data_IF_692243989445
#
_entry.id   IF_692243989445
#
_cell.length_a   1.000
_cell.length_b   1.000
_cell.length_c   1.000
_cell.angle_alpha   90.00
_cell.angle_beta   90.00
_cell.angle_gamma   90.00
#
_symmetry.space_group_name_H-M   'P 1'
#
loop_
_entity.id
_entity.type
_entity.pdbx_description
1 polymer ?
#
# COMPACT_ATOMS: atom_id res chain seq x y z
N UNK A 1 -6.87 7.56 -5.75
CA UNK A 1 -7.81 7.42 -5.04
C UNK A 1 -7.35 9.00 -4.17
N UNK A 2 -8.93 9.08 -4.52
CA UNK A 2 -9.17 10.49 -3.58
C UNK A 2 -9.56 10.01 -2.37
N UNK A 3 -8.95 11.03 -1.71
CA UNK A 3 -8.98 11.34 -0.04
C UNK A 3 -10.18 11.71 -0.09
N UNK A 4 -11.50 11.58 0.63
CA UNK A 4 -12.37 12.40 0.98
C UNK A 4 -11.90 12.86 2.00
N UNK A 5 -12.56 14.32 2.20
CA UNK A 5 -12.66 14.85 3.74
C UNK A 5 -13.83 14.30 4.48
N UNK A 6 -13.19 12.94 5.06
CA UNK A 6 -14.96 12.45 5.88
C UNK A 6 -13.75 12.27 7.30
N UNK A 7 -12.93 13.01 7.55
CA UNK A 7 -12.31 12.73 8.75
C UNK A 7 -11.76 11.13 9.12
N UNK A 8 -11.58 10.67 8.14
CA UNK A 8 -10.90 9.31 8.11
C UNK A 8 -9.61 9.44 7.40
N UNK A 9 -8.92 8.06 8.27
CA UNK A 9 -7.51 7.70 8.52
C UNK A 9 -7.31 6.70 7.49
N UNK A 10 -6.60 6.70 6.30
CA UNK A 10 -6.36 6.45 4.74
C UNK A 10 -4.96 5.01 5.31
N UNK A 11 -4.70 4.54 5.52
CA UNK A 11 -4.24 3.64 4.67
C UNK A 11 -3.90 2.87 4.31
N UNK A 12 -2.75 2.39 3.06
CA UNK A 12 -2.30 1.85 1.71
C UNK A 12 -0.96 2.38 0.92
N UNK A 13 -1.03 2.53 -0.32
CA UNK A 13 -1.27 1.43 -1.05
C UNK A 13 -0.67 0.26 -0.65
N UNK A 14 -1.84 -0.79 -1.25
CA UNK A 14 -1.63 -2.12 -0.31
C UNK A 14 -1.13 -2.82 -2.13
N UNK A 15 -0.21 -3.46 -2.46
CA UNK A 15 0.40 -3.87 -3.51
C UNK A 15 -1.06 -4.66 -4.72
N UNK A 16 -1.73 -5.15 -4.15
CA UNK A 16 -3.53 -5.85 -4.55
C UNK A 16 -4.12 -5.93 -3.30
N UNK A 17 -5.50 -6.69 -4.06
CA UNK A 17 -6.68 -6.62 -3.33
C UNK A 17 -6.12 -7.79 -2.30
N UNK A 18 -5.58 -8.04 -2.46
CA UNK A 18 -5.17 -9.71 -1.82
C UNK A 18 -4.23 -9.36 -0.72
N UNK A 19 -3.38 -8.51 -0.82
CA UNK A 19 -2.66 -8.27 0.28
C UNK A 19 -3.34 -6.73 1.43
N UNK A 20 -4.51 -6.23 0.94
CA UNK A 20 -4.67 -5.52 1.81
C UNK A 20 -6.06 -6.45 2.51
N UNK A 21 -6.63 -7.09 2.60
CA UNK A 21 -7.38 -7.80 2.56
C UNK A 21 -6.70 -8.90 3.79
N UNK A 22 -5.66 -9.79 3.30
CA UNK A 22 -4.78 -10.00 4.75
C UNK A 22 -4.46 -9.80 5.65
N UNK A 23 -4.07 -8.25 5.77
CA UNK A 23 -4.23 -7.10 6.32
C UNK A 23 -5.07 -6.60 7.19
N UNK A 24 -6.30 -6.64 6.40
CA UNK A 24 -7.48 -6.50 7.28
C UNK A 24 -7.88 -7.56 8.34
N UNK A 25 -7.71 -8.78 7.64
CA UNK A 25 -8.01 -10.28 8.68
C UNK A 25 -7.04 -10.15 9.72
N UNK A 26 -6.01 -9.54 9.79
CA UNK A 26 -4.59 -9.68 10.56
C UNK A 26 -5.01 -8.81 11.47
N UNK A 27 -5.46 -7.25 11.54
CA UNK A 27 -6.31 -6.51 12.16
C UNK A 27 -7.16 -6.67 12.80
N UNK A 28 -8.20 -7.51 12.43
CA UNK A 28 -9.30 -7.54 13.20
C UNK A 28 -9.06 -9.46 14.10
N UNK A 29 -8.37 -10.03 13.78
CA UNK A 29 -7.98 -10.75 14.73
C UNK A 29 -6.80 -10.31 15.72
N UNK A 30 -6.29 -9.57 15.70
CA UNK A 30 -5.09 -8.95 16.71
C UNK A 30 -6.15 -7.59 17.49
N UNK A 31 -6.86 -6.69 16.47
CA UNK A 31 -7.43 -5.74 17.47
C UNK A 31 -9.22 -5.89 17.28
N UNK A 32 -9.41 -6.48 17.45
CA UNK A 32 -11.03 -6.81 17.56
C UNK A 32 -12.07 -5.32 17.23
N UNK A 33 -12.63 -5.01 16.73
CA UNK A 33 -13.57 -4.04 16.27
C UNK A 33 -15.12 -4.78 15.44
N UNK A 34 -16.06 -3.55 15.82
CA UNK A 34 -17.29 -4.16 15.49
C UNK A 34 -17.06 -3.83 14.09
N UNK A 35 -18.14 -5.05 13.91
CA UNK A 35 -18.02 -5.64 12.00
C UNK A 35 -19.41 -5.54 11.76
N UNK A 36 -20.61 -4.73 12.25
CA UNK A 36 -21.75 -4.92 11.77
C UNK A 36 -22.29 -3.23 12.24
N UNK A 37 -23.78 -3.28 11.64
CA UNK A 37 -24.45 -2.17 12.36
C UNK A 37 -24.76 -2.22 13.90
N UNK A 38 -24.55 -2.82 14.06
CA UNK A 38 -24.82 -2.89 15.93
C UNK A 38 -25.90 -3.47 16.41
N UNK A 39 -27.19 -3.74 15.56
CA UNK A 39 -28.21 -4.12 16.00
C UNK A 39 -28.84 -5.68 16.19
N UNK A 40 -27.83 -6.72 16.81
CA UNK A 40 -28.72 -8.10 16.42
C UNK A 40 -29.25 -8.14 18.09
N UNK A 41 -29.09 -7.47 18.75
CA UNK A 41 -29.48 -7.61 20.10
C UNK A 41 -29.37 -9.32 21.00
N UNK A 42 -28.26 -10.30 20.56
CA UNK A 42 -27.92 -11.44 20.54
C UNK A 42 -25.83 -11.48 20.24
N UNK A 43 -25.51 -12.29 20.86
CA UNK A 43 -23.96 -12.48 20.59
C UNK A 43 -24.07 -13.26 19.36
N UNK A 44 -22.90 -12.91 18.20
CA UNK A 44 -22.85 -13.23 16.84
C UNK A 44 -21.55 -14.17 16.88
N UNK A 45 -21.65 -15.18 15.59
CA UNK A 45 -20.41 -16.22 16.01
C UNK A 45 -19.13 -15.20 16.00
N UNK A 46 -18.93 -13.49 15.17
CA UNK A 46 -17.90 -13.04 15.54
C UNK A 46 -17.50 -12.92 16.77
N UNK A 47 -18.07 -12.56 17.56
CA UNK A 47 -17.96 -12.21 18.76
C UNK A 47 -17.56 -13.78 20.14
N UNK A 48 -18.33 -14.34 19.22
CA UNK A 48 -17.95 -15.97 19.72
C UNK A 48 -16.16 -16.47 19.78
N UNK A 49 -16.09 -16.26 18.35
CA UNK A 49 -14.94 -16.45 17.57
C UNK A 49 -13.63 -15.11 18.13
N UNK A 50 -14.36 -14.59 19.19
CA UNK A 50 -13.08 -13.02 19.61
C UNK A 50 -13.00 -12.23 18.62
N UNK A 51 -13.69 -12.16 17.13
CA UNK A 51 -13.00 -10.96 16.20
C UNK A 51 -14.22 -9.54 16.18
N UNK A 52 -15.16 -9.77 17.38
CA UNK A 52 -15.82 -8.90 17.32
C UNK A 52 -15.56 -8.21 19.21
N UNK A 53 -15.96 -7.22 19.49
CA UNK A 53 -16.16 -6.78 20.68
C UNK A 53 -17.75 -6.93 21.32
N UNK A 54 -18.29 -7.19 20.11
CA UNK A 54 -19.72 -7.31 20.62
C UNK A 54 -21.06 -6.48 21.30
N UNK A 55 -20.43 -4.94 20.76
CA UNK A 55 -21.47 -3.93 21.49
C UNK A 55 -22.96 -4.09 20.84
N UNK A 56 -23.17 -5.25 19.63
CA UNK A 56 -24.71 -5.52 20.33
C UNK A 56 -25.58 -5.95 20.91
N UNK A 57 -24.65 -6.25 21.68
CA UNK A 57 -25.39 -7.63 23.11
C UNK A 57 -24.66 -7.03 24.66
N UNK A 58 -23.77 -6.45 24.37
CA UNK A 58 -22.35 -6.12 25.72
C UNK A 58 -22.31 -5.02 25.70
N UNK A 59 -22.15 -4.35 27.07
CA UNK A 59 -21.32 -3.00 26.46
C UNK A 59 -19.63 -2.38 26.33
N UNK A 60 -19.43 -1.69 26.03
CA UNK A 60 -18.50 -1.59 25.32
C UNK A 60 -18.66 0.32 25.25
N UNK A 61 -17.22 0.49 26.53
CA UNK A 61 -17.58 2.05 25.95
C UNK A 61 -16.16 2.69 24.76
N UNK A 62 -16.76 4.35 24.62
CA UNK A 62 -15.52 4.97 24.01
C UNK A 62 -14.77 4.79 23.80
N UNK A 63 -13.53 4.61 25.11
CA UNK A 63 -12.39 3.87 25.74
C UNK A 63 -11.86 2.80 24.99
N UNK A 64 -13.03 1.90 24.91
CA UNK A 64 -11.96 0.54 24.61
C UNK A 64 -12.28 0.33 23.46
N UNK A 65 -12.99 1.20 22.50
CA UNK A 65 -12.66 1.37 21.40
C UNK A 65 -12.04 2.15 21.07
N UNK A 66 -11.87 3.61 21.34
CA UNK A 66 -10.57 4.26 21.05
C UNK A 66 -9.53 3.54 21.28
N UNK A 67 -8.93 2.58 22.15
CA UNK A 67 -7.78 1.93 22.39
C UNK A 67 -7.85 1.35 21.28
N UNK A 68 -8.56 0.45 20.21
CA UNK A 68 -8.65 -1.05 19.48
C UNK A 68 -8.21 -0.07 18.71
N UNK A 69 -8.85 1.28 18.62
CA UNK A 69 -8.59 2.36 16.62
C UNK A 69 -7.03 2.40 17.09
N UNK A 70 -6.38 3.19 18.23
CA UNK A 70 -4.95 3.60 18.94
C UNK A 70 -4.03 2.48 18.60
N UNK A 71 -4.15 1.01 18.37
CA UNK A 71 -3.45 -0.11 18.18
C UNK A 71 -3.45 -0.53 16.80
N UNK A 72 -4.34 -0.60 15.90
CA UNK A 72 -4.59 -0.53 14.51
C UNK A 72 -4.09 0.70 14.06
N UNK A 73 -4.23 2.29 14.43
CA UNK A 73 -3.41 3.03 13.89
C UNK A 73 -1.93 2.86 13.61
N UNK A 74 -1.51 2.50 15.15
CA UNK A 74 0.11 2.05 15.57
C UNK A 74 0.39 1.00 14.31
N UNK A 75 0.02 0.17 14.72
CA UNK A 75 0.53 -1.20 13.84
C UNK A 75 0.45 -0.65 12.17
N UNK A 76 -0.67 0.05 12.09
CA UNK A 76 -0.34 0.28 10.54
C UNK A 76 0.54 1.37 10.39
N UNK A 77 0.93 2.35 11.30
CA UNK A 77 2.08 3.46 11.21
C UNK A 77 3.68 3.00 11.02
N UNK A 78 3.91 1.36 11.02
CA UNK A 78 4.99 1.16 10.94
C UNK A 78 5.40 0.24 12.20
N UNK A 79 4.34 0.65 13.59
CA UNK A 79 5.42 -0.20 14.88
C UNK A 79 5.03 -2.00 14.76
N UNK A 80 4.44 -2.56 13.61
CA UNK A 80 4.43 -3.52 13.49
C UNK A 80 5.57 -4.47 13.91
N UNK A 81 6.74 -4.43 13.99
CA UNK A 81 8.14 -4.69 14.35
C UNK A 81 7.90 -4.81 15.91
N UNK A 82 7.46 -4.27 16.67
CA UNK A 82 7.00 -3.63 17.93
C UNK A 82 5.92 -4.96 18.23
N UNK A 83 4.74 -4.97 17.43
CA UNK A 83 3.68 -5.57 17.83
C UNK A 83 4.19 -7.41 17.81
N UNK A 84 5.34 -7.42 16.93
CA UNK A 84 5.77 -8.78 16.66
C UNK A 84 6.68 -9.42 17.66
N UNK A 85 7.57 -8.21 18.01
CA UNK A 85 8.35 -8.66 19.51
C UNK A 85 7.69 -8.89 20.64
N UNK A 86 6.63 -8.16 20.80
CA UNK A 86 5.59 -8.18 21.81
C UNK A 86 4.79 -9.99 22.15
N UNK A 87 4.00 -9.83 20.83
CA UNK A 87 3.42 -11.44 20.56
C UNK A 87 4.40 -12.32 20.98
N UNK A 88 5.69 -12.49 20.31
CA UNK A 88 7.08 -13.46 20.96
C UNK A 88 6.85 -13.74 22.20
N UNK A 89 7.17 -12.32 22.77
CA UNK A 89 7.38 -12.50 24.35
C UNK A 89 6.19 -13.36 24.92
N UNK A 90 4.57 -13.01 24.42
CA UNK A 90 3.76 -13.79 25.54
C UNK A 90 3.33 -15.11 24.34
N UNK A 91 3.78 -15.64 23.33
CA UNK A 91 4.18 -17.10 22.95
C UNK A 91 4.80 -17.94 24.04
N UNK A 92 6.08 -17.41 24.16
CA UNK A 92 6.76 -18.15 25.20
C UNK A 92 6.30 -18.14 26.37
N UNK A 93 5.95 -17.21 27.04
CA UNK A 93 5.10 -17.50 28.44
C UNK A 93 3.72 -18.04 28.21
N UNK A 94 2.90 -18.54 27.09
CA UNK A 94 2.03 -19.34 27.22
C UNK A 94 2.61 -20.96 26.87
N UNK A 95 3.74 -21.06 26.59
CA UNK A 95 4.41 -22.53 25.68
C UNK A 95 5.08 -22.39 27.62
N UNK A 96 5.15 -21.66 28.77
CA UNK A 96 5.98 -21.87 29.77
C UNK A 96 4.33 -21.99 30.68
N UNK A 97 3.81 -21.65 30.67
CA UNK A 97 2.19 -22.30 31.08
C UNK A 97 1.86 -23.41 30.38
N UNK A 98 2.29 -24.21 29.34
CA UNK A 98 1.83 -25.63 28.82
C UNK A 98 0.30 -24.85 27.68
N UNK A 99 0.23 -24.08 27.70
CA UNK A 99 -0.81 -23.34 27.12
C UNK A 99 -0.48 -23.63 25.35
N UNK A 100 -0.77 -25.02 24.32
CA UNK A 100 0.18 -24.87 23.65
C UNK A 100 -0.91 -24.45 22.79
N UNK A 101 -2.29 -24.59 22.56
CA UNK A 101 -3.51 -24.45 21.40
C UNK A 101 -2.90 -22.43 21.72
N UNK A 102 -2.53 -21.51 22.49
CA UNK A 102 -2.70 -19.94 22.49
C UNK A 102 -1.80 -19.92 22.19
N UNK A 103 -0.44 -20.84 21.99
CA UNK A 103 1.09 -20.60 21.65
C UNK A 103 1.22 -20.52 20.15
N UNK A 104 -0.08 -21.79 19.86
CA UNK A 104 0.38 -22.35 18.35
C UNK A 104 -0.72 -20.42 17.36
N UNK A 105 -1.60 -20.23 18.13
CA UNK A 105 -2.51 -19.21 17.53
C UNK A 105 -1.64 -17.95 17.61
N UNK A 106 -1.08 -17.66 18.77
CA UNK A 106 0.05 -16.56 18.71
C UNK A 106 1.07 -16.65 17.60
N UNK A 107 1.78 -18.01 17.48
CA UNK A 107 2.47 -18.54 16.06
C UNK A 107 2.01 -17.81 14.73
N UNK A 108 0.95 -18.27 14.82
CA UNK A 108 0.20 -18.27 13.29
C UNK A 108 -0.07 -16.69 13.00
N UNK A 109 -0.64 -16.22 13.97
CA UNK A 109 -0.76 -14.59 14.27
C UNK A 109 1.02 -13.89 13.79
N UNK A 110 2.01 -14.35 14.28
CA UNK A 110 3.20 -13.76 13.82
C UNK A 110 3.80 -14.00 12.49
N UNK A 111 3.07 -15.48 12.18
CA UNK A 111 3.60 -15.64 10.69
C UNK A 111 2.74 -15.10 9.29
N UNK A 112 1.53 -14.41 9.81
CA UNK A 112 0.73 -13.89 8.94
C UNK A 112 1.21 -12.12 9.19
N UNK A 113 1.46 -11.94 10.55
CA UNK A 113 2.90 -10.48 10.46
C UNK A 113 3.73 -10.28 9.36
N UNK A 114 4.77 -11.42 9.57
CA UNK A 114 5.63 -11.65 8.79
C UNK A 114 5.47 -11.83 7.34
N UNK A 115 4.33 -12.69 6.35
CA UNK A 115 4.17 -12.50 5.22
C UNK A 115 2.97 -11.30 4.50
N UNK A 116 2.47 -10.25 5.86
CA UNK A 116 2.01 -9.28 5.39
C UNK A 116 2.21 -7.95 5.18
N UNK A 117 3.47 -8.04 6.38
CA UNK A 117 4.36 -6.63 6.22
C UNK A 117 5.62 -6.54 6.01
N UNK A 118 6.48 -8.00 5.87
CA UNK A 118 7.74 -8.00 5.84
C UNK A 118 7.66 -8.23 4.47
N UNK A 119 7.12 -8.79 3.66
CA UNK A 119 6.83 -8.56 1.73
C UNK A 119 6.69 -7.27 1.42
N UNK A 120 6.36 -6.03 2.02
CA UNK A 120 6.10 -4.80 2.12
C UNK A 120 7.56 -4.29 2.07
N UNK A 121 8.51 -4.28 3.35
CA UNK A 121 9.58 -3.92 3.48
C UNK A 121 10.90 -4.70 3.04
N UNK A 122 10.85 -5.75 2.30
CA UNK A 122 11.72 -6.46 1.70
C UNK A 122 11.87 -5.50 0.50
N UNK A 123 11.40 -5.34 -0.53
CA UNK A 123 11.26 -4.91 -1.80
C UNK A 123 12.58 -3.38 -1.35
N UNK A 124 12.10 -2.82 -0.36
CA UNK A 124 12.89 -1.22 -0.58
C UNK A 124 14.14 -1.15 0.13
N UNK A 125 14.33 -2.38 1.22
CA UNK A 125 15.47 -2.84 1.69
C UNK A 125 16.21 -1.43 3.07
N UNK A 126 15.83 -0.08 2.77
CA UNK A 126 15.62 1.22 3.51
C UNK A 126 14.67 1.55 3.90
N UNK A 127 14.83 2.84 4.98
CA UNK A 127 14.36 3.54 5.10
C UNK A 127 13.82 4.91 4.37
N UNK A 128 14.66 5.10 3.41
CA UNK A 128 15.01 6.23 3.04
C UNK A 128 13.54 6.98 1.98
N UNK A 129 13.24 8.33 2.01
CA UNK A 129 12.28 8.56 1.24
C UNK A 129 12.50 8.73 0.14
N UNK A 130 12.01 8.32 -1.06
CA UNK A 130 12.07 7.89 -2.99
C UNK A 130 10.60 8.10 -3.33
N UNK A 131 10.70 8.62 -4.78
CA UNK A 131 9.82 7.94 -5.18
C UNK A 131 10.64 7.35 -6.91
N UNK A 132 9.61 6.00 -7.13
CA UNK A 132 10.08 5.35 -7.86
C UNK A 132 9.17 5.12 -9.63
N UNK A 133 9.82 5.59 -10.49
CA UNK A 133 9.02 5.84 -11.77
C UNK A 133 9.14 4.37 -12.57
N UNK A 134 8.25 3.83 -12.83
CA UNK A 134 8.25 3.00 -14.11
C UNK A 134 7.80 3.30 -15.25
N UNK A 135 7.69 3.09 -16.97
CA UNK A 135 6.83 3.29 -18.07
C UNK A 135 6.99 2.11 -18.58
N UNK A 136 6.09 2.04 -19.50
CA UNK A 136 5.67 0.92 -20.75
C UNK A 136 4.84 1.88 -22.05
N UNK A 137 5.54 1.21 -22.86
CA UNK A 137 5.09 1.39 -24.32
C UNK A 137 4.02 0.29 -25.10
N UNK A 138 3.34 0.37 -25.60
CA UNK A 138 2.26 -0.82 -26.51
C UNK A 138 1.57 0.56 -27.71
N UNK A 139 1.59 -0.50 -28.94
CA UNK A 139 0.37 0.28 -29.75
C UNK A 139 0.46 1.76 -29.83
N UNK A 140 1.81 2.67 -29.66
CA UNK A 140 1.93 4.47 -29.55
C UNK A 140 1.06 4.89 -27.89
N UNK A 141 0.76 4.19 -27.54
CA UNK A 141 0.38 4.55 -26.24
C UNK A 141 1.70 3.67 -25.20
N UNK A 142 1.91 5.43 -24.56
CA UNK A 142 2.92 5.28 -23.46
C UNK A 142 2.08 5.24 -21.96
N UNK A 143 2.71 4.52 -20.99
CA UNK A 143 1.84 5.01 -19.85
C UNK A 143 3.39 4.76 -18.86
N UNK A 144 3.03 5.62 -17.69
CA UNK A 144 4.01 5.87 -16.80
C UNK A 144 3.18 5.50 -15.43
N UNK A 145 3.98 5.18 -14.15
CA UNK A 145 3.85 4.51 -12.65
C UNK A 145 4.95 5.28 -12.05
N UNK A 146 4.26 6.11 -10.95
CA UNK A 146 5.01 6.44 -9.88
C UNK A 146 4.78 6.29 -8.42
N UNK A 147 5.70 5.24 -7.92
CA UNK A 147 5.31 4.89 -6.47
C UNK A 147 6.31 5.09 -5.53
N UNK A 148 5.10 6.83 -4.58
CA UNK A 148 5.54 6.95 -3.73
C UNK A 148 6.05 6.21 -2.13
N UNK A 149 7.35 6.18 -2.05
CA UNK A 149 7.93 4.96 -1.10
C UNK A 149 8.64 6.59 -0.12
N UNK A 150 7.68 6.06 1.32
CA UNK A 150 8.22 6.93 2.45
C UNK A 150 8.43 6.28 3.98
N UNK A 151 9.85 5.79 4.41
CA UNK A 151 9.86 5.07 5.77
C UNK A 151 9.50 3.36 4.75
N UNK A 152 10.44 3.50 3.81
CA UNK A 152 11.02 1.91 3.52
C UNK A 152 9.98 0.86 3.03
N UNK A 153 8.15 1.66 3.12
CA UNK A 153 6.92 1.90 2.28
C UNK A 153 6.33 2.12 1.56
N UNK A 154 5.89 1.48 0.24
CA UNK A 154 4.98 2.60 -0.49
C UNK A 154 3.89 3.23 -0.13
N UNK A 155 3.81 4.63 0.62
CA UNK A 155 3.11 5.52 0.68
C UNK A 155 1.31 5.86 -0.33
N UNK A 156 1.87 5.71 -1.58
CA UNK A 156 1.35 6.03 -2.55
C UNK A 156 1.34 5.35 -4.15
N UNK A 157 0.88 5.29 -5.00
CA UNK A 157 1.02 5.63 -6.26
C UNK A 157 -0.12 5.94 -7.35
N UNK A 158 0.42 6.91 -8.12
CA UNK A 158 -0.34 7.75 -9.42
C UNK A 158 0.61 6.65 -10.32
N UNK A 159 -0.48 7.09 -11.54
CA UNK A 159 -0.53 6.54 -13.14
C UNK A 159 -0.78 7.72 -14.23
N UNK A 160 -0.27 7.77 -15.43
CA UNK A 160 -0.75 8.36 -16.63
C UNK A 160 -0.47 7.71 -17.71
N UNK A 161 -1.51 7.93 -18.84
CA UNK A 161 -1.43 7.27 -20.11
C UNK A 161 -1.32 8.42 -21.13
N UNK A 162 -0.19 8.38 -21.71
CA UNK A 162 -0.38 9.47 -22.79
C UNK A 162 -0.59 8.20 -24.27
N UNK A 163 -1.74 8.78 -25.13
CA UNK A 163 -2.21 8.56 -26.17
C UNK A 163 -1.49 8.96 -27.30
N UNK A 164 -1.40 8.23 -27.98
CA UNK A 164 -0.17 8.06 -29.77
C UNK A 164 -0.22 9.83 -30.46
N UNK A 165 -1.11 10.39 -30.04
CA UNK A 165 -1.39 11.34 -30.76
C UNK A 165 -0.45 12.71 -30.02
N UNK A 166 -0.49 12.50 -28.63
CA UNK A 166 0.72 13.14 -27.59
C UNK A 166 2.11 13.14 -27.86
N UNK A 167 2.51 13.92 -28.67
CA UNK A 167 4.03 14.27 -29.19
C UNK A 167 5.00 14.16 -27.98
N UNK A 168 4.36 14.38 -26.80
CA UNK A 168 5.41 15.10 -25.36
C UNK A 168 6.07 13.46 -24.82
N UNK A 169 7.12 13.65 -24.52
CA UNK A 169 8.14 12.57 -24.08
C UNK A 169 7.78 11.95 -22.48
N UNK A 170 8.83 10.94 -22.38
CA UNK A 170 8.38 10.50 -21.33
C UNK A 170 8.88 11.40 -20.16
N UNK A 171 9.68 11.59 -20.12
CA UNK A 171 10.69 12.71 -19.17
C UNK A 171 9.72 14.22 -19.14
N UNK A 172 9.30 14.54 -20.16
CA UNK A 172 8.27 15.98 -20.15
C UNK A 172 6.80 15.29 -19.35
N UNK A 173 6.12 14.38 -19.79
CA UNK A 173 5.01 13.41 -18.40
C UNK A 173 5.48 13.42 -17.47
N UNK A 174 6.49 13.10 -17.05
CA UNK A 174 6.67 13.10 -15.01
C UNK A 174 7.36 14.45 -14.76
N UNK A 175 7.85 15.26 -15.56
CA UNK A 175 8.12 16.83 -15.28
C UNK A 175 6.38 17.43 -15.33
N UNK A 176 6.01 17.04 -15.90
CA UNK A 176 4.39 17.63 -15.84
C UNK A 176 3.84 17.24 -14.86
N UNK A 177 3.82 15.96 -14.44
CA UNK A 177 3.19 15.28 -13.12
C UNK A 177 3.69 15.88 -11.94
N UNK A 178 5.38 16.06 -11.89
CA UNK A 178 5.64 17.03 -10.68
C UNK A 178 5.20 18.37 -10.12
N UNK A 179 5.30 19.11 -11.86
CA UNK A 179 4.59 20.26 -11.71
C UNK A 179 2.70 20.76 -11.08
N UNK A 180 2.50 19.76 -10.50
CA UNK A 180 0.90 19.70 -10.27
C UNK A 180 0.74 19.79 -8.98
N UNK A 181 0.25 20.76 -8.26
CA UNK A 181 -0.34 20.69 -7.18
C UNK A 181 0.28 19.94 -5.85
N UNK A 182 -0.51 18.57 -6.15
CA UNK A 182 -1.01 17.45 -4.88
C UNK A 182 0.33 16.48 -5.07
N UNK A 183 1.52 17.11 -5.66
CA UNK A 183 2.22 15.86 -6.11
C UNK A 183 4.05 16.61 -5.57
N UNK A 184 4.25 16.49 -4.13
CA UNK A 184 5.53 16.58 -3.75
C UNK A 184 7.01 15.97 -4.26
N UNK A 185 8.00 16.68 -4.36
CA UNK A 185 9.06 16.30 -4.89
C UNK A 185 9.53 15.51 -3.50
N UNK A 186 9.91 13.85 -3.96
CA UNK A 186 11.21 13.19 -2.92
C UNK A 186 12.11 13.55 -2.80
N UNK A 187 12.96 13.57 -1.66
CA UNK A 187 14.58 12.93 -1.35
C UNK A 187 14.97 12.62 -2.59
N UNK A 188 14.99 11.77 -3.18
CA UNK A 188 15.44 11.13 -4.41
C UNK A 188 14.57 10.49 -5.71
N UNK A 189 14.74 10.71 -6.84
CA UNK A 189 13.76 9.83 -7.74
C UNK A 189 14.51 8.38 -8.80
N UNK A 190 13.94 7.36 -8.83
CA UNK A 190 14.05 6.51 -9.30
C UNK A 190 14.08 6.41 -10.70
N UNK A 191 14.50 6.00 -11.85
CA UNK A 191 14.15 5.73 -12.71
C UNK A 191 14.25 4.78 -13.75
N UNK A 192 13.63 3.90 -14.96
CA UNK A 192 14.26 3.26 -16.01
C UNK A 192 15.66 4.13 -16.42
N UNK A 193 16.04 2.89 -17.06
CA UNK A 193 17.63 3.41 -17.34
C UNK A 193 17.67 4.00 -19.05
N UNK A 194 16.89 3.55 -19.68
CA UNK A 194 16.23 4.64 -21.04
C UNK A 194 15.34 6.23 -21.11
N UNK A 195 15.29 6.50 -19.71
CA UNK A 195 15.19 7.67 -19.45
C UNK A 195 16.34 8.61 -19.26
N UNK A 196 16.57 10.42 -19.48
CA UNK A 196 17.02 10.88 -19.73
C UNK A 196 17.57 11.64 -18.15
N UNK A 197 18.11 11.12 -17.34
CA UNK A 197 18.94 11.42 -15.99
C UNK A 197 19.06 12.77 -16.04
N UNK A 198 19.91 13.17 -16.87
CA UNK A 198 20.44 14.63 -17.00
C UNK A 198 19.49 15.47 -16.92
N UNK A 199 18.42 15.63 -17.81
CA UNK A 199 17.35 16.15 -18.39
C UNK A 199 16.59 16.49 -16.85
N UNK A 200 15.81 15.66 -16.51
CA UNK A 200 15.27 14.94 -15.11
C UNK A 200 15.86 15.77 -14.12
N UNK A 201 16.88 15.78 -13.67
CA UNK A 201 17.88 16.32 -12.94
C UNK A 201 17.64 17.81 -12.70
N UNK A 202 17.91 18.10 -13.71
CA UNK A 202 18.15 19.52 -14.22
C UNK A 202 16.40 20.18 -14.11
N UNK A 203 15.41 19.46 -14.36
CA UNK A 203 14.25 19.68 -14.50
C UNK A 203 13.38 20.33 -13.33
N UNK A 204 13.87 18.73 -12.25
CA UNK A 204 13.04 18.81 -10.70
C UNK A 204 13.81 19.43 -9.68
N UNK A 205 15.22 19.71 -10.28
CA UNK A 205 16.24 20.33 -8.86
C UNK A 205 16.57 19.11 -7.79
N UNK A 206 16.01 17.55 -8.14
CA UNK A 206 16.55 16.67 -7.35
C UNK A 206 17.71 15.40 -7.50
N UNK A 207 17.68 14.74 -6.53
CA UNK A 207 18.88 13.44 -7.11
C UNK A 207 17.90 12.39 -7.88
N UNK A 208 18.39 12.45 -9.28
CA UNK A 208 17.85 11.07 -9.81
C UNK A 208 18.87 9.97 -9.88
N UNK A 209 18.36 8.74 -9.35
CA UNK A 209 19.20 7.26 -9.08
C UNK A 209 18.74 6.43 -10.81
N UNK A 210 19.20 5.86 -11.34
CA UNK A 210 19.38 4.99 -12.75
C UNK A 210 20.14 3.75 -11.74
N UNK A 211 19.11 2.96 -11.27
CA UNK A 211 19.71 2.12 -10.69
C UNK A 211 19.89 0.88 -11.88
N UNK A 212 21.27 0.06 -11.58
CA UNK A 212 21.92 -1.22 -12.23
C UNK A 212 21.74 -2.23 -12.20
N UNK A 213 21.96 -2.61 -10.76
CA UNK A 213 21.58 -3.84 -9.91
C UNK A 213 20.90 -3.95 -8.48
N UNK A 214 20.41 -4.63 -8.14
CA UNK A 214 20.15 -5.01 -6.60
C UNK A 214 18.19 -4.92 -6.47
N UNK A 215 18.37 -3.99 -5.30
CA UNK A 215 17.18 -4.31 -5.13
C UNK A 215 16.43 -2.78 -5.69
N UNK A 216 16.89 -1.42 -5.59
CA UNK A 216 16.19 -0.60 -5.89
C UNK A 216 16.08 -0.69 -7.70
N UNK A 217 16.53 -1.57 -8.39
CA UNK A 217 16.71 -2.49 -9.95
C UNK A 217 15.23 -2.73 -9.83
N UNK A 218 15.15 -3.75 -8.92
CA UNK A 218 13.95 -4.30 -8.36
C UNK A 218 12.07 -3.48 -8.37
N UNK A 219 13.04 -2.40 -7.68
CA UNK A 219 11.57 -2.03 -7.35
C UNK A 219 11.45 -1.12 -8.80
N UNK A 220 12.71 -0.84 -9.69
CA UNK A 220 11.96 -0.41 -11.13
C UNK A 220 11.55 -1.27 -11.76
N UNK A 221 11.53 -2.10 -11.70
CA UNK A 221 11.25 -3.47 -12.87
C UNK A 221 9.54 -3.70 -12.13
N UNK A 222 9.09 -3.50 -10.77
CA UNK A 222 8.02 -3.80 -10.22
C UNK A 222 7.33 -2.32 -10.85
N UNK A 223 7.74 -1.22 -11.12
CA UNK A 223 6.92 -0.08 -11.48
C UNK A 223 6.69 0.27 -12.97
N UNK A 224 7.50 -0.69 -13.45
CA UNK A 224 7.06 -1.14 -15.26
C UNK A 224 6.27 -1.96 -15.38
N UNK A 225 6.16 -2.85 -14.61
CA UNK A 225 5.15 -3.94 -14.65
C UNK A 225 4.11 -3.39 -14.19
N UNK A 226 3.83 -2.50 -13.44
CA UNK A 226 2.55 -2.15 -13.11
C UNK A 226 2.08 -0.95 -14.26
N UNK A 227 3.32 -0.30 -14.45
CA UNK A 227 2.77 0.54 -16.08
C UNK A 227 2.56 -0.43 -16.89
N UNK A 228 2.90 -1.06 -17.64
CA UNK A 228 2.63 -2.41 -18.31
C UNK A 228 0.60 -3.23 -17.84
N UNK A 229 0.66 -3.56 -16.99
CA UNK A 229 -0.72 -3.40 -16.33
C UNK A 229 -2.05 -2.80 -16.56
N UNK A 230 -1.41 -1.69 -16.36
CA UNK A 230 -2.10 -0.12 -16.53
C UNK A 230 -2.22 -0.10 -17.89
N UNK A 231 -1.30 -0.04 -18.85
CA UNK A 231 -1.69 0.00 -19.84
C UNK A 231 -2.32 -1.25 -20.59
N UNK A 232 -2.60 -2.92 -19.85
CA UNK A 232 -3.18 -3.57 -20.56
C UNK A 232 -4.70 -3.37 -20.35
N UNK A 233 -4.86 -3.03 -19.66
CA UNK A 233 -6.55 -2.35 -18.71
C UNK A 233 -6.75 -1.60 -19.45
N UNK A 234 -6.18 -0.23 -19.61
CA UNK A 234 -6.64 0.33 -20.87
C UNK A 234 -6.87 -0.29 -22.31
N UNK A 235 -6.13 -0.62 -22.84
CA UNK A 235 -5.98 -1.30 -23.86
C UNK A 235 -7.55 -2.20 -23.78
N UNK A 236 -7.97 -2.75 -23.23
CA UNK A 236 -8.89 -3.82 -23.22
C UNK A 236 -9.96 -3.10 -22.78
N UNK A 237 -10.40 -1.57 -21.92
CA UNK A 237 -11.34 -0.85 -22.24
C UNK A 237 -11.55 0.03 -23.56
N UNK A 238 -10.66 -0.01 -23.97
CA UNK A 238 -10.82 0.84 -25.49
C UNK A 238 -11.35 -0.53 -26.46
N UNK A 239 -11.19 -1.49 -27.08
CA UNK A 239 -11.62 -2.15 -27.18
C UNK A 239 -13.11 -2.49 -26.89
N UNK A 240 -13.35 -2.55 -25.70
CA UNK A 240 -14.64 -2.81 -25.41
C UNK A 240 -15.48 -1.55 -25.03
N UNK A 241 -15.06 -0.51 -25.11
CA UNK A 241 -16.04 0.79 -25.66
C UNK A 241 -15.00 1.67 -25.96
N UNK A 242 -15.06 1.52 -27.67
CA UNK A 242 -14.45 2.46 -28.72
C UNK A 242 -14.79 3.85 -29.25
N UNK A 243 -16.10 4.32 -28.42
CA UNK A 243 -16.87 5.50 -28.21
C UNK A 243 -16.41 6.30 -26.76
N UNK A 244 -16.51 5.66 -26.05
CA UNK A 244 -16.45 6.04 -24.45
C UNK A 244 -15.51 6.97 -24.03
N UNK A 245 -14.04 7.15 -24.61
CA UNK A 245 -13.10 7.93 -24.19
C UNK A 245 -12.89 9.05 -24.15
N UNK A 246 -13.66 9.53 -25.53
CA UNK A 246 -14.00 11.31 -26.18
C UNK A 246 -14.68 12.17 -25.08
N UNK A 247 -15.17 11.81 -24.07
CA UNK A 247 -16.13 12.37 -23.09
C UNK A 247 -15.48 12.77 -21.46
N UNK A 248 -14.37 12.94 -21.72
CA UNK A 248 -13.78 12.97 -19.71
C UNK A 248 -12.64 14.13 -19.88
N UNK A 249 -12.44 14.78 -20.59
CA UNK A 249 -11.91 16.81 -20.68
C UNK A 249 -12.27 17.28 -19.37
#
# INVERSE_FOLDING_TARGET
MEIKQDKAKYFGPYPNRYSARQTMELLQRLYPLCRCEGKLGRPCLYYQMGLCIGPCDHEVTPEMYQKQITKITQFLEGKASKVKQQLKVEMKRQIEALHFERAAELRDIILAIEETVEKQHIIFGDFSSRDIVGYSERNGYRSFHVFFVRNGAINGRKWGILSPDQQQSMEEAIIAFYQQPNNMLPKELLIPADLDQSYLKTALGIPIIVPKRGKKLEQVHLANENSSSALHAHAHLLEKFPNGLREAK
#
